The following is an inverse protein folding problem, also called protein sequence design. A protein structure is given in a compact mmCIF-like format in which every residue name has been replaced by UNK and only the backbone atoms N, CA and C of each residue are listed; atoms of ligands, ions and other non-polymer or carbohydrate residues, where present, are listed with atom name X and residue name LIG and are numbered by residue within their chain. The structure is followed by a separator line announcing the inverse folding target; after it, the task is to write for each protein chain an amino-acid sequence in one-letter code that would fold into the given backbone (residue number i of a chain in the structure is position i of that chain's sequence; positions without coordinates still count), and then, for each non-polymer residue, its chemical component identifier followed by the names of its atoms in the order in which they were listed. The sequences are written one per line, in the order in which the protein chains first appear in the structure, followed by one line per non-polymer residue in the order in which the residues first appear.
data_IF_597893700726
#
_entry.id   IF_597893700726
#
_cell.length_a   1.000
_cell.length_b   1.000
_cell.length_c   1.000
_cell.angle_alpha   90.00
_cell.angle_beta   90.00
_cell.angle_gamma   90.00
#
_symmetry.space_group_name_H-M   'P 1'
#
loop_
_entity.id
_entity.type
_entity.pdbx_description
1 polymer ?
#
# COMPACT_ATOMS: atom_id res chain seq x y z
N UNK A 1 7.39 32.43 22.95
CA UNK A 1 6.23 31.62 23.53
C UNK A 1 5.35 32.62 24.43
N UNK A 2 3.80 32.06 23.64
CA UNK A 2 2.32 32.31 23.96
C UNK A 2 2.39 31.51 25.15
N UNK A 3 1.56 31.86 26.31
CA UNK A 3 1.54 31.05 27.61
C UNK A 3 -0.47 30.74 27.57
N UNK A 4 -0.51 29.97 27.25
CA UNK A 4 -2.53 29.99 27.60
C UNK A 4 -2.37 29.78 29.01
N UNK A 5 -3.54 30.30 29.36
CA UNK A 5 -3.63 30.32 30.75
C UNK A 5 -5.15 29.58 31.25
N UNK A 6 -5.44 28.84 30.28
CA UNK A 6 -6.55 28.14 30.69
C UNK A 6 -7.43 27.22 29.29
N UNK A 7 -7.57 26.08 29.64
CA UNK A 7 -8.32 24.77 28.73
C UNK A 7 -8.99 25.70 27.36
N UNK A 8 -10.24 26.33 27.81
CA UNK A 8 -11.34 26.70 27.38
C UNK A 8 -10.00 27.92 26.06
N UNK A 9 -9.49 28.65 26.51
CA UNK A 9 -8.62 29.54 25.80
C UNK A 9 -8.05 28.84 24.51
N UNK A 10 -7.56 27.57 24.67
CA UNK A 10 -6.86 26.67 23.66
C UNK A 10 -7.98 26.21 22.97
N UNK A 11 -8.62 25.43 23.60
CA UNK A 11 -9.59 24.90 22.31
C UNK A 11 -10.41 25.65 21.58
N UNK A 12 -10.77 27.20 22.32
CA UNK A 12 -11.65 28.33 21.15
C UNK A 12 -10.51 28.53 19.95
N UNK A 13 -9.33 28.31 20.41
CA UNK A 13 -8.21 29.57 19.59
C UNK A 13 -8.20 28.49 18.56
N UNK A 14 -7.59 26.80 18.70
CA UNK A 14 -7.94 25.70 17.72
C UNK A 14 -9.37 25.42 17.22
N UNK A 15 -9.88 26.00 17.37
CA UNK A 15 -11.72 26.14 16.50
C UNK A 15 -11.64 27.37 16.18
N UNK A 16 -11.24 28.52 15.97
CA UNK A 16 -11.27 29.56 15.28
C UNK A 16 -10.42 29.30 14.17
N UNK A 17 -9.14 28.44 13.88
CA UNK A 17 -8.55 27.91 13.08
C UNK A 17 -8.89 26.72 12.41
N UNK A 18 -9.97 26.15 12.70
CA UNK A 18 -9.97 24.59 12.48
C UNK A 18 -9.54 24.25 10.94
N UNK A 19 -10.47 24.80 10.03
CA UNK A 19 -9.94 24.47 8.45
C UNK A 19 -8.99 24.66 7.94
N UNK A 20 -8.39 25.60 8.77
CA UNK A 20 -6.92 26.14 7.92
C UNK A 20 -5.77 25.01 8.70
N UNK A 21 -6.18 25.08 10.12
CA UNK A 21 -5.48 23.49 10.76
C UNK A 21 -5.30 22.45 10.27
N UNK A 22 -6.41 21.83 9.64
CA UNK A 22 -6.81 20.78 9.62
C UNK A 22 -6.08 20.47 7.69
N UNK A 23 -6.02 21.65 7.05
CA UNK A 23 -5.44 21.67 5.12
C UNK A 23 -3.81 21.54 5.55
N UNK A 24 -3.32 22.73 6.50
CA UNK A 24 -1.74 22.19 7.28
C UNK A 24 -1.55 21.30 7.81
N UNK A 25 -2.09 20.56 8.14
CA UNK A 25 -1.80 19.19 8.67
C UNK A 25 -2.06 17.94 7.93
N UNK A 26 -3.06 18.24 6.98
CA UNK A 26 -2.61 17.15 5.49
C UNK A 26 -1.20 17.24 4.90
N UNK A 27 -1.03 18.44 4.69
CA UNK A 27 -0.18 19.22 3.77
C UNK A 27 1.45 19.06 4.71
N UNK A 28 1.16 18.99 5.84
CA UNK A 28 2.62 19.05 6.73
C UNK A 28 3.68 18.06 5.55
N UNK A 29 3.90 17.57 4.75
CA UNK A 29 5.27 16.86 4.57
C UNK A 29 5.04 17.54 3.10
N UNK A 30 4.55 17.95 2.61
CA UNK A 30 4.31 18.99 1.18
C UNK A 30 4.98 19.80 0.94
N UNK A 31 5.24 20.76 -0.06
CA UNK A 31 5.69 21.86 -0.11
C UNK A 31 5.60 23.19 0.85
N UNK A 32 6.04 24.23 1.10
CA UNK A 32 5.68 25.19 2.41
C UNK A 32 4.22 25.62 2.03
N UNK A 33 3.11 26.00 2.82
CA UNK A 33 1.96 26.82 2.17
C UNK A 33 2.01 28.11 2.09
N UNK A 34 1.88 28.56 1.48
CA UNK A 34 1.94 30.04 1.30
C UNK A 34 0.47 30.96 2.12
N UNK A 35 0.82 31.75 2.86
CA UNK A 35 0.04 32.60 3.37
C UNK A 35 -0.92 33.11 2.33
N UNK A 36 -1.30 33.87 1.15
CA UNK A 36 -2.41 34.20 0.48
C UNK A 36 -3.18 32.90 0.34
N UNK A 37 -2.57 31.85 0.03
CA UNK A 37 -3.57 30.61 0.11
C UNK A 37 -4.26 30.44 1.16
N UNK A 38 -3.65 30.83 2.22
CA UNK A 38 -4.72 30.61 3.94
C UNK A 38 -5.59 31.88 4.17
N UNK A 39 -5.47 32.95 3.29
CA UNK A 39 -6.72 33.92 3.69
C UNK A 39 -7.61 33.37 2.82
N UNK A 40 -7.64 32.51 1.69
CA UNK A 40 -8.76 31.69 0.88
C UNK A 40 -9.59 30.70 1.67
N UNK A 41 -9.03 30.81 3.17
CA UNK A 41 -9.60 29.77 3.47
C UNK A 41 -10.29 30.27 5.28
N UNK A 42 -9.42 31.33 5.63
CA UNK A 42 -9.61 31.72 6.64
C UNK A 42 -9.29 33.63 6.43
N UNK A 43 -10.37 34.16 7.48
CA UNK A 43 -10.05 35.90 7.55
C UNK A 43 -8.86 36.09 8.13
N UNK A 44 -8.02 37.13 7.55
CA UNK A 44 -6.64 37.73 8.04
C UNK A 44 -6.87 37.98 9.69
N UNK A 45 -8.11 38.47 9.89
CA UNK A 45 -7.96 38.74 11.63
C UNK A 45 -7.99 37.53 12.60
N UNK A 46 -8.31 36.05 11.93
CA UNK A 46 -8.29 34.89 12.36
C UNK A 46 -6.65 34.74 12.41
N UNK A 47 -6.55 34.72 10.92
CA UNK A 47 -5.09 33.99 10.80
C UNK A 47 -3.82 34.70 11.48
N UNK A 48 -3.80 36.39 12.05
CA UNK A 48 -3.19 36.97 12.39
C UNK A 48 -2.76 36.46 14.35
N UNK A 49 -4.25 36.17 14.24
CA UNK A 49 -4.97 35.70 15.83
C UNK A 49 -4.05 34.42 16.10
N UNK A 50 -3.65 33.35 14.84
CA UNK A 50 -3.44 32.14 15.04
C UNK A 50 -1.56 31.97 15.37
N UNK A 51 -1.36 33.42 14.56
CA UNK A 51 -0.16 33.21 14.07
C UNK A 51 0.41 34.20 15.58
N UNK A 52 -0.27 35.45 16.10
CA UNK A 52 0.24 36.21 17.51
C UNK A 52 0.20 34.94 18.66
N UNK A 53 -0.45 33.68 18.87
CA UNK A 53 -0.93 32.75 19.88
C UNK A 53 -0.02 31.77 19.24
N UNK A 54 0.70 31.75 18.66
CA UNK A 54 1.99 31.05 18.07
C UNK A 54 1.59 29.43 17.84
N UNK A 55 0.31 29.49 17.15
CA UNK A 55 -0.57 28.07 16.84
C UNK A 55 0.18 27.73 15.60
N UNK A 56 0.53 28.68 14.82
CA UNK A 56 1.15 29.22 13.04
C UNK A 56 2.07 29.62 13.42
N UNK A 57 3.15 29.01 12.56
CA UNK A 57 4.71 30.19 12.22
C UNK A 57 4.37 30.26 10.91
N UNK A 58 5.34 32.10 10.66
CA UNK A 58 4.87 32.93 9.18
C UNK A 58 6.54 33.03 9.33
N UNK A 59 6.68 32.27 7.74
CA UNK A 59 8.34 32.25 7.08
C UNK A 59 8.17 33.15 6.21
N UNK A 60 8.36 34.15 6.32
CA UNK A 60 8.21 35.04 5.29
C UNK A 60 6.68 34.94 4.49
N UNK A 61 6.72 34.41 2.75
CA UNK A 61 5.08 34.44 2.25
C UNK A 61 4.94 33.25 2.43
N UNK A 62 5.79 31.84 3.65
CA UNK A 62 5.20 30.99 4.02
C UNK A 62 4.55 30.76 5.78
N UNK A 63 3.05 29.85 5.84
CA UNK A 63 2.74 29.47 7.36
C UNK A 63 3.09 28.03 7.06
N UNK A 64 3.71 27.93 8.70
CA UNK A 64 3.76 26.14 8.85
C UNK A 64 2.73 26.16 10.23
N UNK A 65 2.31 25.18 10.80
CA UNK A 65 1.61 25.14 11.84
C UNK A 65 3.03 24.93 12.62
N UNK A 66 2.91 25.30 13.80
CA UNK A 66 3.77 25.03 15.23
C UNK A 66 4.00 23.87 15.39
N UNK A 67 5.74 23.50 15.73
CA UNK A 67 5.91 21.83 15.79
C UNK A 67 5.11 21.40 17.06
N UNK A 68 4.59 22.43 18.46
CA UNK A 68 4.23 21.92 19.46
C UNK A 68 2.73 21.34 18.84
N UNK A 69 2.11 21.81 18.18
CA UNK A 69 0.90 21.43 17.68
C UNK A 69 0.38 20.37 16.75
N UNK A 70 1.66 20.60 16.10
CA UNK A 70 1.92 19.84 14.66
C UNK A 70 2.16 18.23 15.70
N UNK A 71 2.74 18.45 16.78
CA UNK A 71 3.02 17.14 17.37
C UNK A 71 2.24 16.66 18.25
N UNK A 72 1.35 17.37 18.91
CA UNK A 72 -0.06 17.27 19.55
C UNK A 72 -0.94 16.49 18.60
N UNK A 73 -1.22 16.94 17.58
CA UNK A 73 -2.44 16.30 16.16
C UNK A 73 -1.94 15.06 15.77
N UNK A 74 -0.41 15.03 15.73
CA UNK A 74 -0.23 13.42 15.01
C UNK A 74 -0.14 12.80 16.30
N UNK A 75 0.42 12.68 17.34
CA UNK A 75 0.34 12.14 18.76
C UNK A 75 -1.04 11.49 18.81
N UNK A 76 -2.09 12.37 18.57
CA UNK A 76 -4.08 12.26 18.97
C UNK A 76 -3.91 11.11 17.38
N UNK A 77 -3.90 12.26 16.07
CA UNK A 77 -4.04 11.60 14.92
C UNK A 77 -3.81 10.34 14.85
N UNK A 78 -2.50 9.64 15.38
CA UNK A 78 -1.49 8.35 15.32
C UNK A 78 -0.74 8.44 13.58
N UNK A 79 -0.72 10.13 13.40
CA UNK A 79 -0.47 10.40 12.25
C UNK A 79 1.11 10.67 12.28
N UNK A 80 1.93 10.45 13.24
CA UNK A 80 3.30 10.32 13.38
C UNK A 80 4.16 8.86 12.91
N UNK A 81 5.18 9.70 12.24
CA UNK A 81 6.18 8.05 11.88
C UNK A 81 7.01 8.35 12.06
N UNK A 82 7.72 9.27 13.00
CA UNK A 82 8.70 9.12 13.87
C UNK A 82 8.49 8.08 15.02
N UNK A 83 9.68 7.16 14.52
CA UNK A 83 9.89 6.53 15.70
C UNK A 83 10.58 6.88 16.56
N UNK A 84 10.08 6.79 18.20
CA UNK A 84 11.15 7.77 18.90
C UNK A 84 10.80 6.20 20.34
N UNK A 85 12.34 5.98 20.94
CA UNK A 85 12.81 4.92 21.61
C UNK A 85 12.89 5.74 23.20
N UNK A 86 13.36 6.68 22.93
CA UNK A 86 13.57 7.76 24.42
C UNK A 86 12.75 7.93 25.08
N UNK A 87 11.10 7.94 24.58
CA UNK A 87 9.85 8.34 25.69
C UNK A 87 9.76 7.01 26.50
N UNK A 88 10.14 5.72 25.74
CA UNK A 88 9.49 4.58 26.29
C UNK A 88 10.75 4.41 27.20
N UNK A 89 12.21 4.42 27.54
CA UNK A 89 13.02 4.35 28.02
C UNK A 89 12.69 4.92 29.53
N UNK A 90 12.18 6.00 29.35
CA UNK A 90 11.74 7.62 30.40
C UNK A 90 10.66 7.07 31.06
N UNK A 91 9.53 6.41 30.05
CA UNK A 91 8.43 6.02 31.12
C UNK A 91 8.83 4.80 31.35
N UNK A 92 9.68 4.00 31.25
CA UNK A 92 9.83 2.39 32.48
C UNK A 92 10.97 2.92 33.54
N UNK A 93 12.01 3.90 33.16
CA UNK A 93 12.56 4.49 34.54
C UNK A 93 11.57 5.35 35.33
N UNK A 94 10.54 5.80 34.83
CA UNK A 94 9.26 6.46 35.89
C UNK A 94 8.93 5.74 36.59
N UNK A 95 8.43 4.67 36.07
CA UNK A 95 7.13 3.40 36.52
C UNK A 95 8.48 2.81 37.33
N UNK A 96 9.88 2.41 37.05
CA UNK A 96 10.53 2.05 38.43
C UNK A 96 10.95 3.10 39.64
N UNK A 97 11.03 4.06 39.41
CA UNK A 97 10.96 5.47 40.49
C UNK A 97 9.60 4.86 41.26
N UNK A 98 8.01 4.75 40.98
CA UNK A 98 7.08 5.46 41.36
C UNK A 98 6.82 3.83 42.41
N UNK A 99 7.51 2.53 41.73
CA UNK A 99 6.96 1.93 42.28
C UNK A 99 8.05 1.58 43.05
N UNK A 100 9.67 2.10 43.67
CA UNK A 100 9.96 2.52 44.55
C UNK A 100 9.03 3.38 45.97
N UNK A 101 8.78 4.56 45.09
CA UNK A 101 8.15 5.09 45.79
C UNK A 101 6.76 4.70 46.41
N UNK A 102 6.00 3.88 46.30
CA UNK A 102 4.89 3.17 47.02
C UNK A 102 5.86 1.94 47.91
N UNK A 103 6.43 1.83 47.36
CA UNK A 103 7.12 0.60 48.50
C UNK A 103 7.68 1.61 49.90
N UNK A 104 7.85 2.26 49.77
CA UNK A 104 8.37 3.36 50.52
C UNK A 104 7.92 4.35 51.68
N UNK A 105 6.55 4.60 50.92
CA UNK A 105 5.32 5.23 51.52
C UNK A 105 4.69 5.10 52.62
N UNK A 106 4.15 5.38 53.57
CA UNK A 106 3.28 4.69 54.72
C UNK A 106 1.53 5.55 54.31
N UNK A 107 1.41 6.63 53.90
CA UNK A 107 0.31 7.01 53.19
C UNK A 107 -1.06 6.00 52.44
N UNK A 108 -1.59 5.45 52.84
CA UNK A 108 -2.79 5.17 51.25
C UNK A 108 -3.25 5.98 50.61
N UNK A 109 -3.23 7.33 50.76
CA UNK A 109 -3.67 8.38 50.22
C UNK A 109 -2.66 8.21 48.67
N UNK A 110 -1.34 8.57 49.40
CA UNK A 110 -0.17 8.73 48.50
C UNK A 110 0.19 7.59 47.87
N UNK A 111 -0.01 6.39 48.59
CA UNK A 111 0.10 4.91 47.89
C UNK A 111 -0.59 4.82 46.59
N UNK A 112 -2.27 5.27 46.71
CA UNK A 112 -3.09 5.57 45.54
C UNK A 112 -2.47 6.04 44.76
N UNK A 113 -1.88 7.70 45.06
CA UNK A 113 -1.28 8.33 43.94
C UNK A 113 -0.23 7.89 43.19
N UNK A 114 0.85 7.01 43.56
CA UNK A 114 1.57 6.38 42.52
C UNK A 114 1.11 5.27 41.86
N UNK A 115 0.35 4.29 42.73
CA UNK A 115 -0.44 3.44 41.63
C UNK A 115 -1.27 3.90 40.69
N UNK A 116 -1.71 5.11 40.28
CA UNK A 116 -2.33 5.63 39.51
C UNK A 116 -1.72 5.53 38.61
N UNK A 117 -0.36 6.72 38.97
CA UNK A 117 0.83 7.08 37.98
C UNK A 117 1.18 5.92 37.16
N UNK A 118 1.80 4.92 37.68
CA UNK A 118 2.26 3.91 37.41
C UNK A 118 1.26 2.91 36.22
N UNK A 119 0.18 2.78 36.93
CA UNK A 119 -1.08 2.17 35.27
C UNK A 119 -1.25 3.48 34.31
N UNK A 120 -1.27 4.39 34.58
CA UNK A 120 -1.30 5.57 33.35
C UNK A 120 0.08 5.26 32.41
N UNK A 121 1.30 5.17 33.19
CA UNK A 121 2.83 4.72 32.06
C UNK A 121 2.54 3.56 31.64
N UNK A 122 2.73 2.69 32.53
CA UNK A 122 2.39 1.21 31.23
C UNK A 122 1.27 1.26 30.42
N UNK A 123 0.29 1.99 30.32
CA UNK A 123 -1.04 2.08 29.16
C UNK A 123 -0.31 2.93 28.25
N UNK A 124 0.95 4.05 28.98
CA UNK A 124 1.09 4.74 28.08
C UNK A 124 2.57 3.94 27.10
N UNK A 125 3.12 2.80 27.43
CA UNK A 125 4.38 2.29 27.15
C UNK A 125 4.00 1.42 26.62
N UNK A 126 2.64 0.64 26.74
CA UNK A 126 2.26 -0.27 25.66
C UNK A 126 1.55 0.32 23.97
N UNK A 127 0.91 1.78 24.20
CA UNK A 127 0.84 2.82 23.00
C UNK A 127 1.60 2.82 22.32
N UNK A 128 2.82 3.49 22.66
CA UNK A 128 3.74 3.92 22.37
C UNK A 128 4.64 3.01 21.42
N UNK A 129 4.96 1.86 21.91
CA UNK A 129 5.60 0.43 21.54
C UNK A 129 4.90 -0.28 20.33
N UNK A 130 3.42 -0.56 20.19
CA UNK A 130 2.53 -0.71 19.33
C UNK A 130 2.79 0.44 18.31
N UNK A 131 2.79 1.25 18.54
CA UNK A 131 2.50 2.80 17.06
C UNK A 131 4.01 2.36 16.81
N UNK A 132 4.90 2.19 17.76
CA UNK A 132 6.36 2.20 17.06
C UNK A 132 6.65 0.95 16.20
N UNK A 133 6.52 0.20 16.81
CA UNK A 133 6.15 -1.02 15.59
C UNK A 133 5.54 -1.07 14.36
N UNK A 134 4.76 -0.51 14.02
CA UNK A 134 3.88 -0.37 12.80
C UNK A 134 3.95 0.79 12.30
N UNK A 135 4.62 2.07 12.86
CA UNK A 135 5.50 2.73 11.77
C UNK A 135 6.94 2.23 11.42
N UNK A 136 7.17 1.73 12.19
CA UNK A 136 8.47 0.95 11.96
C UNK A 136 8.24 -0.13 10.27
N UNK A 137 7.33 -1.20 10.10
CA UNK A 137 6.68 -1.30 9.08
C UNK A 137 6.46 -1.00 7.81
N UNK A 138 5.79 0.41 8.25
CA UNK A 138 4.89 1.25 7.42
C UNK A 138 6.50 1.68 6.62
N UNK A 139 7.35 2.40 7.15
CA UNK A 139 8.78 3.11 6.95
C UNK A 139 9.79 1.88 6.61
N UNK A 140 9.91 0.82 6.68
CA UNK A 140 9.82 0.00 5.93
C UNK A 140 9.71 -0.24 4.32
N UNK A 141 8.73 -0.62 4.45
CA UNK A 141 8.06 -0.57 2.95
C UNK A 141 8.58 0.48 2.21
N UNK A 142 8.35 1.83 2.73
CA UNK A 142 8.28 2.98 1.87
C UNK A 142 9.10 3.13 1.37
N UNK A 143 10.21 3.07 2.42
CA UNK A 143 11.97 2.97 1.81
C UNK A 143 12.40 2.12 0.87
N UNK A 144 11.75 0.90 0.95
CA UNK A 144 12.05 -0.52 0.38
C UNK A 144 11.69 0.16 -1.31
N UNK A 145 10.18 0.55 -1.13
CA UNK A 145 9.57 0.95 -2.79
C UNK A 145 9.74 2.52 -3.18
N UNK A 146 10.22 3.27 -2.66
CA UNK A 146 9.84 4.67 -2.91
C UNK A 146 11.64 5.39 -3.09
N UNK A 147 12.71 4.75 -2.12
CA UNK A 147 14.00 5.45 -2.36
C UNK A 147 14.56 4.81 -3.61
N UNK A 148 14.68 5.82 -4.42
CA UNK A 148 15.33 5.66 -5.87
C UNK A 148 16.99 5.45 -5.90
N UNK A 149 17.70 5.42 -4.94
CA UNK A 149 19.03 5.39 -4.79
C UNK A 149 19.28 4.07 -4.11
N UNK A 150 19.96 3.25 -4.70
CA UNK A 150 20.03 1.60 -3.95
C UNK A 150 20.94 2.14 -2.93
N UNK A 151 21.83 2.77 -2.82
CA UNK A 151 23.17 2.86 -1.95
C UNK A 151 22.35 3.94 -0.56
N UNK A 152 21.19 4.27 -0.79
CA UNK A 152 20.77 5.44 0.10
C UNK A 152 19.82 4.37 1.22
N UNK A 153 19.21 3.32 -0.33
CA UNK A 153 18.29 2.70 0.47
C UNK A 153 18.62 1.50 1.01
N UNK A 154 20.02 1.01 0.77
CA UNK A 154 20.71 0.05 1.90
C UNK A 154 21.15 0.70 3.13
N UNK A 155 21.18 1.83 3.12
CA UNK A 155 22.20 2.73 4.63
C UNK A 155 20.73 2.96 5.40
N UNK A 156 19.88 3.22 4.86
CA UNK A 156 18.69 3.38 5.80
C UNK A 156 17.51 2.26 5.93
N UNK A 157 17.44 1.17 5.17
CA UNK A 157 17.66 -0.19 6.11
C UNK A 157 18.06 -0.69 7.18
N UNK A 158 19.38 -0.08 7.19
CA UNK A 158 20.15 -0.56 7.93
C UNK A 158 20.05 -0.17 9.45
N UNK A 159 20.04 1.56 8.68
CA UNK A 159 19.17 2.20 10.02
C UNK A 159 17.98 1.65 11.10
N UNK A 160 17.29 1.20 10.17
CA UNK A 160 15.81 0.83 10.52
C UNK A 160 15.90 -0.43 11.19
N UNK A 161 16.58 -1.42 10.40
CA UNK A 161 17.12 -2.98 12.12
C UNK A 161 17.53 -1.87 12.88
N UNK A 162 18.31 -1.44 12.77
CA UNK A 162 19.68 -0.77 14.27
C UNK A 162 17.64 -0.15 15.38
N UNK A 163 17.49 0.63 14.57
CA UNK A 163 16.15 0.93 15.00
C UNK A 163 15.09 -0.12 15.96
N UNK A 164 14.75 -1.32 15.05
CA UNK A 164 14.28 -2.85 15.25
C UNK A 164 14.54 -3.23 16.71
N UNK A 165 16.23 -3.57 16.19
CA UNK A 165 16.48 -3.68 18.13
C UNK A 165 16.86 -3.34 18.95
N UNK A 166 16.54 -1.82 19.49
CA UNK A 166 16.50 -0.86 20.14
C UNK A 166 14.74 -1.32 20.49
N UNK A 167 13.77 -1.14 19.48
CA UNK A 167 12.55 -1.83 20.03
C UNK A 167 12.64 -2.68 20.79
N UNK A 168 13.12 -4.09 19.94
CA UNK A 168 12.87 -5.27 20.74
C UNK A 168 13.87 -5.28 21.78
N UNK A 169 14.90 -4.55 22.08
CA UNK A 169 15.65 -4.15 23.86
C UNK A 169 14.82 -3.65 25.10
N UNK A 170 13.86 -2.99 24.39
CA UNK A 170 12.94 -2.08 25.25
C UNK A 170 11.13 -3.26 25.36
N UNK A 171 11.15 -3.48 24.61
CA UNK A 171 10.28 -4.79 24.84
C UNK A 171 10.62 -6.01 25.77
N UNK A 172 11.68 -6.53 25.46
CA UNK A 172 12.34 -7.49 27.28
C UNK A 172 13.30 -6.46 28.34
N UNK A 173 12.57 -5.10 28.25
CA UNK A 173 12.69 -4.69 29.45
C UNK A 173 11.38 -4.21 30.13
N UNK A 174 10.69 -3.94 29.33
CA UNK A 174 8.93 -4.07 29.81
C UNK A 174 8.67 -5.21 30.43
N UNK A 175 8.84 -6.41 30.01
CA UNK A 175 8.60 -8.06 29.91
C UNK A 175 9.87 -8.22 31.81
N UNK A 176 10.87 -8.06 30.93
CA UNK A 176 11.43 -7.98 32.76
C UNK A 176 10.53 -6.80 34.08
N UNK A 177 10.38 -6.27 33.89
CA UNK A 177 9.37 -5.12 34.27
C UNK A 177 7.84 -5.73 34.81
N UNK A 178 7.36 -6.37 34.15
CA UNK A 178 6.28 -7.04 34.29
C UNK A 178 6.11 -8.61 34.69
N UNK A 179 7.59 -9.38 34.78
CA UNK A 179 7.85 -10.23 35.77
C UNK A 179 7.66 -10.54 37.06
N UNK A 180 6.83 -11.28 37.78
CA UNK A 180 6.16 -11.27 39.22
C UNK A 180 7.21 -11.66 39.96
N UNK A 181 8.31 -12.62 39.51
CA UNK A 181 9.45 -12.97 40.54
C UNK A 181 10.67 -12.07 40.61
N UNK A 182 10.51 -10.97 39.33
CA UNK A 182 11.37 -10.13 39.68
C UNK A 182 11.04 -8.62 40.20
N UNK A 183 9.89 -8.27 40.47
CA UNK A 183 9.20 -7.24 40.40
C UNK A 183 7.96 -8.07 41.64
N UNK A 184 8.45 -7.95 42.85
CA UNK A 184 7.48 -8.16 43.59
C UNK A 184 6.27 -7.15 43.68
N UNK A 185 6.03 -6.04 43.65
CA UNK A 185 4.91 -5.05 43.70
C UNK A 185 3.64 -5.56 42.99
N UNK A 186 4.08 -6.27 41.91
CA UNK A 186 2.96 -6.68 40.79
C UNK A 186 2.34 -8.22 41.94
N UNK A 187 2.82 -9.35 42.91
CA UNK A 187 2.62 -9.85 43.69
C UNK A 187 1.88 -9.36 44.82
N UNK A 188 2.47 -7.97 45.43
CA UNK A 188 2.10 -7.58 46.61
C UNK A 188 0.68 -6.39 46.16
N UNK A 189 0.69 -6.24 45.30
CA UNK A 189 0.03 -4.78 44.98
C UNK A 189 -1.89 -5.96 44.45
N UNK A 190 -2.74 -5.93 45.68
CA UNK A 190 -3.94 -6.25 45.68
C UNK A 190 -4.96 -5.65 44.52
N UNK A 191 -4.79 -5.10 43.35
CA UNK A 191 -4.81 -4.06 42.39
C UNK A 191 -5.45 -4.56 40.86
N UNK A 192 -7.05 -5.18 40.70
CA UNK A 192 -7.24 -5.82 39.62
C UNK A 192 -7.15 -5.20 38.36
N UNK A 193 -7.09 -3.87 38.17
CA UNK A 193 -6.93 -3.24 37.51
C UNK A 193 -5.11 -3.19 37.14
N UNK A 194 -4.09 -2.59 37.89
CA UNK A 194 -2.97 -3.33 37.20
C UNK A 194 -3.00 -4.46 37.24
N UNK A 195 -3.54 -5.82 37.47
CA UNK A 195 -2.97 -6.55 36.95
C UNK A 195 -3.88 -6.91 35.80
N UNK A 196 -4.71 -6.39 35.22
CA UNK A 196 -5.33 -6.42 33.77
C UNK A 196 -4.35 -5.22 32.41
N UNK A 197 -4.01 -4.11 33.09
CA UNK A 197 -3.35 -3.43 32.48
C UNK A 197 -1.86 -4.49 32.24
N UNK A 198 -1.55 -5.10 33.49
CA UNK A 198 -0.22 -5.76 33.22
C UNK A 198 -0.16 -6.82 32.09
N UNK A 199 -1.62 -7.64 32.22
CA UNK A 199 -1.95 -8.61 31.34
C UNK A 199 -1.83 -8.51 30.05
N UNK A 200 -2.86 -7.24 29.63
CA UNK A 200 -3.02 -6.21 28.10
C UNK A 200 -1.43 -6.39 27.75
N UNK A 201 -0.80 -5.73 28.22
CA UNK A 201 0.43 -5.18 27.76
C UNK A 201 1.68 -6.20 27.67
N UNK A 202 1.43 -7.51 28.38
CA UNK A 202 2.20 -8.86 27.81
C UNK A 202 1.42 -9.33 26.65
N UNK A 203 0.16 -9.23 26.02
CA UNK A 203 -0.33 -9.58 25.07
C UNK A 203 0.26 -8.77 24.01
N UNK A 204 0.30 -7.43 24.25
CA UNK A 204 0.66 -6.31 23.29
C UNK A 204 1.96 -6.37 22.87
N UNK A 205 3.11 -6.80 23.90
CA UNK A 205 4.58 -7.04 23.90
C UNK A 205 4.56 -8.18 22.86
N UNK A 206 3.80 -9.05 23.19
CA UNK A 206 4.31 -10.52 22.14
C UNK A 206 3.89 -10.43 20.69
N UNK A 207 3.09 -9.67 20.74
CA UNK A 207 2.40 -9.64 19.02
C UNK A 207 3.32 -8.36 18.51
N UNK A 208 3.82 -7.29 19.31
CA UNK A 208 4.70 -6.23 18.92
C UNK A 208 5.92 -7.33 18.57
N UNK A 209 6.55 -8.18 19.48
CA UNK A 209 7.61 -8.91 19.17
C UNK A 209 7.49 -9.64 17.98
N UNK A 210 6.62 -10.41 17.66
CA UNK A 210 6.34 -11.29 16.33
C UNK A 210 6.56 -10.87 15.12
N UNK A 211 5.48 -8.67 15.38
CA UNK A 211 5.77 -8.17 14.44
C UNK A 211 7.30 -7.36 13.94
N UNK A 212 8.11 -7.44 15.11
CA UNK A 212 9.44 -7.00 15.03
C UNK A 212 9.94 -8.12 13.98
N UNK A 213 9.87 -9.79 14.42
CA UNK A 213 10.25 -10.82 14.03
C UNK A 213 10.15 -10.37 11.87
N UNK A 214 9.22 -10.18 11.47
CA UNK A 214 8.18 -10.08 10.43
C UNK A 214 9.44 -9.37 9.84
N UNK A 215 9.36 -8.08 10.65
CA UNK A 215 9.76 -6.90 9.95
C UNK A 215 11.24 -6.95 9.81
N UNK A 216 12.32 -7.90 10.52
CA UNK A 216 13.51 -8.44 10.28
C UNK A 216 13.51 -9.06 8.62
N UNK A 217 12.54 -10.30 8.80
CA UNK A 217 12.58 -10.94 6.93
C UNK A 217 12.29 -10.15 6.38
N UNK A 218 11.69 -9.02 6.47
CA UNK A 218 11.68 -8.36 5.13
C UNK A 218 12.71 -7.15 4.87
N UNK A 219 12.91 -6.92 6.34
CA UNK A 219 14.19 -6.38 5.67
C UNK A 219 15.67 -7.10 4.96
N UNK A 220 15.56 -8.22 5.66
CA UNK A 220 16.67 -9.13 4.93
C UNK A 220 16.28 -9.51 3.34
N UNK A 221 15.14 -9.60 3.14
CA UNK A 221 14.69 -10.01 1.91
C UNK A 221 14.85 -8.68 0.93
N UNK A 222 14.59 -7.91 1.52
CA UNK A 222 14.51 -6.74 0.44
C UNK A 222 16.17 -6.09 0.20
N UNK A 223 16.95 -6.43 1.46
CA UNK A 223 18.23 -5.88 1.23
C UNK A 223 18.75 -7.54 0.12
N UNK A 224 18.59 -8.57 0.25
CA UNK A 224 18.91 -9.49 -0.58
C UNK A 224 18.53 -9.38 -2.13
N UNK A 225 17.03 -8.68 -2.09
CA UNK A 225 16.57 -8.34 -3.56
C UNK A 225 17.84 -7.04 -4.07
N UNK A 226 17.73 -6.09 -3.45
CA UNK A 226 18.50 -5.40 -3.82
C UNK A 226 19.94 -5.65 -4.30
N UNK A 227 20.68 -6.50 -3.59
CA UNK A 227 21.98 -6.80 -3.87
C UNK A 227 21.44 -7.74 -5.40
N UNK A 228 20.72 -8.32 -5.41
CA UNK A 228 20.32 -9.37 -6.83
C UNK A 228 20.46 -7.95 -7.74
N UNK A 229 19.50 -7.21 -7.70
CA UNK A 229 19.24 -5.92 -8.97
C UNK A 229 20.32 -5.29 -9.04
N UNK A 230 21.47 -5.03 -7.98
CA UNK A 230 22.86 -4.29 -8.21
C UNK A 230 23.57 -5.37 -8.88
N UNK A 231 23.62 -6.30 -8.69
CA UNK A 231 24.35 -7.44 -9.29
C UNK A 231 23.85 -7.71 -10.63
N UNK A 232 22.65 -7.30 -10.72
CA UNK A 232 22.45 -7.64 -12.25
C UNK A 232 23.08 -6.14 -13.16
N UNK A 233 22.21 -4.91 -12.32
CA UNK A 233 22.34 -4.10 -12.96
C UNK A 233 24.19 -3.77 -13.74
N UNK A 234 25.20 -4.32 -13.08
CA UNK A 234 26.58 -4.49 -12.91
C UNK A 234 27.19 -4.89 -14.27
N UNK A 235 26.53 -6.35 -13.96
CA UNK A 235 26.47 -7.35 -15.08
C UNK A 235 26.23 -6.87 -16.43
N UNK A 236 24.84 -6.45 -16.95
CA UNK A 236 24.39 -5.44 -17.96
C UNK A 236 24.98 -4.78 -18.75
N UNK A 237 25.59 -3.81 -17.21
CA UNK A 237 26.10 -2.74 -18.19
C UNK A 237 27.63 -2.95 -18.43
N UNK A 238 28.35 -4.06 -17.82
CA UNK A 238 29.30 -4.85 -18.37
C UNK A 238 29.00 -5.22 -19.76
N UNK A 239 27.85 -6.23 -20.08
CA UNK A 239 27.73 -6.79 -21.33
C UNK A 239 27.51 -5.44 -21.99
N UNK A 240 26.32 -4.37 -22.18
CA UNK A 240 26.54 -3.23 -22.86
C UNK A 240 27.81 -2.71 -23.19
N UNK A 241 28.58 -2.21 -22.68
CA UNK A 241 29.94 -2.07 -22.71
C UNK A 241 31.03 -2.95 -23.51
N UNK A 242 30.89 -4.05 -23.22
CA UNK A 242 31.66 -5.06 -24.53
C UNK A 242 31.00 -4.97 -25.68
N UNK A 243 29.42 -5.34 -26.24
CA UNK A 243 28.87 -5.11 -27.16
C UNK A 243 29.04 -3.85 -28.06
N UNK A 244 29.50 -2.24 -27.30
CA UNK A 244 29.40 -1.30 -27.75
C UNK A 244 30.86 -1.67 -27.91
N UNK A 245 32.04 -2.27 -27.92
CA UNK A 245 33.17 -2.21 -28.37
C UNK A 245 33.43 -3.45 -29.28
N UNK A 246 32.62 -4.12 -29.64
CA UNK A 246 32.16 -5.11 -30.44
C UNK A 246 33.37 -6.41 -30.06
N UNK A 247 33.37 -6.42 -28.80
CA UNK A 247 34.52 -7.63 -28.01
C UNK A 247 33.62 -8.30 -26.89
N UNK A 248 31.94 -8.48 -27.10
CA UNK A 248 31.43 -9.18 -26.73
C UNK A 248 31.76 -10.34 -26.77
N UNK A 249 31.70 -10.92 -28.17
CA UNK A 249 31.97 -12.58 -28.73
C UNK A 249 32.97 -13.16 -28.10
N UNK A 250 33.91 -12.14 -27.99
CA UNK A 250 35.52 -12.48 -27.21
C UNK A 250 35.77 -13.12 -26.22
N UNK A 251 35.23 -11.63 -25.23
CA UNK A 251 34.96 -11.80 -23.72
C UNK A 251 33.93 -12.88 -23.59
N UNK A 252 33.52 -13.39 -24.07
CA UNK A 252 32.21 -13.82 -23.31
C UNK A 252 31.60 -14.87 -24.07
N UNK A 253 31.10 -15.93 -23.01
CA UNK A 253 30.36 -17.45 -23.79
C UNK A 253 28.81 -16.90 -24.58
N UNK A 254 28.55 -15.79 -25.28
CA UNK A 254 27.27 -15.59 -24.81
C UNK A 254 26.70 -16.18 -26.07
N UNK A 255 27.39 -16.58 -27.29
CA UNK A 255 26.94 -17.52 -28.43
C UNK A 255 26.43 -18.92 -27.61
N UNK A 256 27.37 -19.66 -27.34
CA UNK A 256 26.76 -20.53 -26.26
C UNK A 256 25.58 -20.97 -25.77
N UNK A 257 25.40 -19.60 -25.20
CA UNK A 257 24.36 -19.31 -24.34
C UNK A 257 22.60 -18.84 -25.00
N UNK A 258 23.25 -18.33 -26.06
CA UNK A 258 22.02 -18.25 -27.07
C UNK A 258 21.71 -19.25 -27.71
N UNK A 259 22.44 -19.99 -27.91
CA UNK A 259 21.95 -20.99 -28.80
C UNK A 259 21.70 -22.51 -28.38
N UNK A 260 21.85 -22.41 -26.59
CA UNK A 260 21.19 -23.44 -25.64
C UNK A 260 19.94 -22.75 -25.43
N UNK A 261 19.26 -21.61 -25.11
CA UNK A 261 18.64 -21.01 -25.25
C UNK A 261 17.38 -21.65 -25.81
N UNK A 262 16.19 -22.00 -25.89
CA UNK A 262 14.95 -22.61 -26.32
C UNK A 262 13.52 -22.02 -25.80
N UNK A 263 14.08 -20.67 -26.04
CA UNK A 263 12.65 -19.94 -25.29
C UNK A 263 12.05 -19.25 -26.33
N UNK A 264 10.41 -19.50 -26.19
CA UNK A 264 9.89 -19.29 -27.11
C UNK A 264 9.54 -17.83 -27.84
N UNK A 265 9.94 -16.97 -26.79
CA UNK A 265 10.44 -15.85 -27.17
C UNK A 265 11.36 -15.40 -28.15
N UNK A 266 12.67 -15.89 -27.96
CA UNK A 266 13.61 -15.60 -28.97
C UNK A 266 13.10 -16.77 -30.43
N UNK A 267 12.43 -17.41 -30.43
CA UNK A 267 11.78 -18.32 -31.93
C UNK A 267 10.85 -17.22 -32.64
N UNK A 268 11.65 -16.34 -33.32
CA UNK A 268 11.09 -15.51 -33.87
C UNK A 268 10.18 -15.55 -34.83
N UNK A 269 9.02 -15.00 -34.95
CA UNK A 269 7.68 -15.25 -35.53
C UNK A 269 7.65 -15.89 -36.30
N UNK A 270 7.47 -17.09 -36.43
CA UNK A 270 6.58 -18.27 -37.44
C UNK A 270 5.80 -18.15 -38.08
N UNK A 271 6.22 -17.56 -39.39
CA UNK A 271 4.87 -17.19 -40.32
C UNK A 271 3.42 -18.41 -40.10
N UNK A 272 2.53 -18.25 -40.22
CA UNK A 272 1.50 -18.81 -39.89
C UNK A 272 1.56 -19.79 -41.23
N UNK A 273 2.67 -21.26 -40.87
CA UNK A 273 1.96 -22.03 -42.37
C UNK A 273 0.65 -22.11 -42.80
N UNK A 274 0.02 -21.56 -43.59
CA UNK A 274 -0.88 -21.93 -44.05
C UNK A 274 -1.28 -23.42 -44.29
N UNK A 275 -2.21 -24.89 -44.04
CA UNK A 275 -2.00 -25.68 -44.29
C UNK A 275 -2.40 -25.83 -45.02
N UNK A 276 -2.33 -25.49 -46.37
CA UNK A 276 -2.42 -26.13 -47.53
C UNK A 276 -1.26 -25.23 -48.24
N UNK A 277 -1.11 -25.74 -49.38
CA UNK A 277 0.06 -25.30 -50.01
C UNK A 277 -0.24 -24.72 -51.41
N UNK A 278 -0.10 -23.31 -52.06
CA UNK A 278 -0.87 -23.28 -53.05
C UNK A 278 -0.57 -24.18 -54.14
N UNK A 279 0.80 -25.41 -54.60
CA UNK A 279 0.83 -25.95 -55.67
C UNK A 279 -0.18 -27.28 -55.50
N UNK A 280 -1.06 -27.14 -54.07
CA UNK A 280 -2.13 -28.47 -53.70
C UNK A 280 -3.12 -27.31 -54.25
N UNK A 281 -3.63 -26.19 -54.24
CA UNK A 281 -4.52 -25.83 -54.85
C UNK A 281 -4.49 -25.73 -56.25
N UNK A 282 -3.96 -25.67 -56.59
CA UNK A 282 -3.53 -25.70 -58.38
C UNK A 282 -4.13 -27.46 -58.86
N UNK A 283 -4.26 -28.34 -58.21
CA UNK A 283 -4.43 -29.82 -58.12
C UNK A 283 -5.83 -29.74 -58.23
N UNK A 284 -6.33 -30.86 -59.18
CA UNK A 284 -8.10 -31.01 -59.43
C UNK A 284 -8.24 -31.91 -57.83
N UNK A 285 -7.48 -32.46 -57.08
CA UNK A 285 -7.98 -32.93 -55.73
C UNK A 285 -8.24 -31.58 -55.08
N UNK A 286 -7.56 -30.87 -54.92
CA UNK A 286 -8.24 -29.84 -54.20
C UNK A 286 -9.41 -29.20 -54.43
N UNK A 287 -10.03 -29.33 -55.51
CA UNK A 287 -11.14 -29.03 -55.91
C UNK A 287 -12.48 -29.55 -55.04
N UNK A 288 -11.74 -30.99 -54.62
CA UNK A 288 -12.98 -31.97 -53.62
C UNK A 288 -12.76 -30.95 -52.35
N UNK A 289 -11.39 -30.38 -51.97
CA UNK A 289 -11.29 -29.54 -50.82
C UNK A 289 -12.20 -28.27 -50.63
N UNK A 290 -12.26 -27.68 -51.54
CA UNK A 290 -12.71 -26.23 -51.80
C UNK A 290 -13.98 -26.76 -52.00
N UNK A 291 -14.37 -27.14 -52.59
CA UNK A 291 -16.08 -27.47 -52.59
C UNK A 291 -16.67 -28.66 -51.16
N UNK A 292 -16.25 -28.98 -50.68
CA UNK A 292 -16.22 -29.37 -48.99
C UNK A 292 -16.47 -28.13 -48.19
N UNK A 293 -15.50 -27.22 -48.20
CA UNK A 293 -15.06 -26.01 -47.13
C UNK A 293 -16.38 -25.04 -48.32
N UNK A 294 -16.57 -25.10 -49.36
CA UNK A 294 -17.53 -24.22 -50.01
C UNK A 294 -18.91 -24.33 -49.38
N UNK A 295 -19.19 -26.05 -49.43
CA UNK A 295 -20.59 -26.52 -49.00
C UNK A 295 -20.99 -26.46 -47.75
N UNK A 296 -20.12 -26.19 -46.77
CA UNK A 296 -19.98 -25.97 -44.95
C UNK A 296 -20.35 -24.37 -44.88
N UNK A 297 -20.19 -23.64 -45.85
CA UNK A 297 -20.37 -22.07 -45.49
C UNK A 297 -21.75 -21.84 -45.88
N UNK A 298 -22.58 -22.40 -46.77
CA UNK A 298 -23.58 -22.39 -47.36
C UNK A 298 -24.58 -22.04 -45.91
N UNK A 299 -25.20 -20.65 -45.25
CA UNK A 299 -26.27 -20.60 -44.25
C UNK A 299 -26.97 -21.63 -43.96
N UNK A 300 -27.61 -21.83 -44.33
CA UNK A 300 -28.88 -23.06 -44.21
C UNK A 300 -28.36 -24.56 -44.01
N UNK A 301 -27.07 -25.02 -43.86
CA UNK A 301 -26.74 -25.98 -43.09
C UNK A 301 -26.32 -26.09 -41.64
N UNK A 302 -27.22 -26.31 -41.13
CA UNK A 302 -27.35 -26.66 -39.89
C UNK A 302 -26.39 -27.88 -39.54
N UNK A 303 -24.92 -27.53 -39.25
CA UNK A 303 -23.99 -28.57 -38.93
C UNK A 303 -24.06 -28.97 -37.90
N UNK A 304 -24.54 -29.90 -37.63
CA UNK A 304 -24.68 -31.28 -36.39
C UNK A 304 -22.99 -30.91 -35.90
N UNK A 305 -22.23 -30.61 -35.06
CA UNK A 305 -21.02 -30.75 -34.61
C UNK A 305 -21.45 -32.34 -34.30
N UNK A 306 -20.79 -33.37 -34.78
CA UNK A 306 -20.68 -34.57 -33.54
C UNK A 306 -19.90 -33.83 -32.39
N UNK A 307 -20.63 -33.69 -31.31
CA UNK A 307 -20.02 -33.21 -30.11
C UNK A 307 -19.11 -34.32 -29.56
N UNK A 308 -17.23 -34.40 -29.72
CA UNK A 308 -17.00 -35.17 -29.00
C UNK A 308 -17.00 -35.96 -27.42
N UNK A 309 -16.97 -36.80 -27.38
CA UNK A 309 -17.54 -37.17 -26.22
C UNK A 309 -16.77 -37.20 -24.97
N UNK A 310 -17.79 -36.91 -24.26
CA UNK A 310 -17.73 -36.18 -22.93
C UNK A 310 -16.19 -36.72 -22.35
N UNK A 311 -15.63 -36.06 -22.15
CA UNK A 311 -13.90 -35.57 -21.63
C UNK A 311 -14.75 -36.30 -19.84
N UNK A 312 -14.00 -37.44 -19.13
CA UNK A 312 -14.55 -38.43 -18.14
C UNK A 312 -13.76 -37.40 -17.11
N UNK A 313 -14.92 -37.44 -16.04
CA UNK A 313 -15.20 -36.62 -14.77
C UNK A 313 -13.42 -36.41 -14.08
N UNK A 314 -12.51 -37.53 -14.60
CA UNK A 314 -11.45 -37.68 -14.03
C UNK A 314 -10.28 -36.96 -14.31
N UNK A 315 -10.65 -36.43 -15.55
CA UNK A 315 -9.24 -35.81 -16.53
C UNK A 315 -9.47 -34.07 -16.19
N UNK A 316 -10.81 -33.83 -15.10
CA UNK A 316 -10.96 -32.20 -15.13
C UNK A 316 -10.37 -32.02 -13.78
N UNK A 317 -9.85 -33.09 -12.72
CA UNK A 317 -9.86 -32.59 -11.35
C UNK A 317 -8.12 -32.20 -11.20
N UNK A 318 -7.88 -30.70 -12.52
CA UNK A 318 -7.62 -30.13 -12.07
C UNK A 318 -8.19 -28.67 -11.56
N UNK A 319 -7.80 -28.02 -10.45
CA UNK A 319 -8.55 -26.98 -10.21
C UNK A 319 -8.61 -25.99 -11.07
N UNK A 320 -9.44 -25.55 -11.75
CA UNK A 320 -9.42 -24.59 -12.53
C UNK A 320 -9.94 -23.32 -11.58
N UNK A 321 -9.11 -22.82 -10.82
CA UNK A 321 -9.27 -21.04 -10.63
C UNK A 321 -8.97 -20.33 -11.79
N UNK A 322 -9.45 -20.23 -12.84
CA UNK A 322 -9.17 -19.45 -13.77
C UNK A 322 -11.07 -18.92 -13.89
N UNK A 323 -11.07 -17.66 -13.15
CA UNK A 323 -11.93 -17.10 -13.57
C UNK A 323 -11.98 -16.44 -15.07
N UNK A 324 -12.53 -17.23 -16.04
CA UNK A 324 -12.79 -16.42 -17.51
C UNK A 324 -12.83 -14.77 -17.39
N UNK A 325 -11.65 -14.95 -17.65
CA UNK A 325 -11.08 -12.91 -17.58
C UNK A 325 -11.93 -11.98 -18.65
N UNK A 326 -12.83 -11.77 -18.62
CA UNK A 326 -13.23 -10.95 -19.69
C UNK A 326 -12.05 -9.91 -20.46
N UNK A 327 -11.85 -10.25 -21.81
CA UNK A 327 -10.71 -9.34 -22.47
C UNK A 327 -11.60 -8.12 -22.28
N UNK A 328 -11.26 -7.72 -21.59
CA UNK A 328 -11.47 -5.94 -21.36
C UNK A 328 -10.23 -5.33 -22.52
N UNK A 329 -9.11 -5.33 -23.03
CA UNK A 329 -9.02 -4.76 -24.04
C UNK A 329 -9.67 -4.90 -25.69
N UNK A 330 -9.95 -6.00 -25.63
CA UNK A 330 -10.76 -6.94 -26.86
C UNK A 330 -12.16 -5.82 -27.07
N UNK A 331 -12.81 -5.92 -25.82
CA UNK A 331 -13.83 -4.82 -25.42
C UNK A 331 -13.45 -3.33 -25.91
N UNK A 332 -12.86 -2.78 -25.58
CA UNK A 332 -12.37 -1.22 -25.78
C UNK A 332 -11.88 -1.02 -27.18
N UNK A 333 -11.38 -2.31 -27.98
CA UNK A 333 -11.18 -2.17 -29.32
C UNK A 333 -12.12 -2.31 -30.29
N UNK A 334 -13.44 -3.03 -29.40
CA UNK A 334 -14.65 -2.88 -30.47
C UNK A 334 -15.94 -1.71 -30.17
N UNK A 335 -15.54 -0.88 -29.14
CA UNK A 335 -15.98 0.02 -28.55
C UNK A 335 -15.55 0.96 -29.36
N UNK A 336 -14.42 1.27 -29.63
CA UNK A 336 -13.45 2.10 -29.98
C UNK A 336 -14.06 2.49 -31.98
N UNK A 337 -14.44 1.55 -32.46
CA UNK A 337 -15.05 1.13 -33.38
C UNK A 337 -16.34 1.31 -33.43
N UNK A 338 -17.47 1.09 -32.82
CA UNK A 338 -18.52 1.12 -32.97
C UNK A 338 -19.09 2.56 -32.54
N UNK A 339 -18.21 3.27 -31.52
CA UNK A 339 -18.67 4.74 -31.04
C UNK A 339 -19.59 4.67 -30.16
N UNK A 340 -20.08 5.92 -29.56
CA UNK A 340 -21.10 5.75 -28.51
C UNK A 340 -21.27 5.74 -27.35
N UNK A 341 -21.99 5.46 -26.49
CA UNK A 341 -21.75 5.45 -25.03
C UNK A 341 -21.17 4.14 -24.34
N UNK A 342 -20.46 4.38 -23.76
CA UNK A 342 -19.65 3.55 -23.24
C UNK A 342 -20.72 2.47 -22.46
N UNK A 343 -21.63 2.99 -21.86
CA UNK A 343 -22.78 2.08 -20.90
C UNK A 343 -23.65 1.57 -21.52
N UNK A 344 -24.35 1.99 -22.56
CA UNK A 344 -24.91 1.25 -23.79
C UNK A 344 -24.38 0.32 -24.58
N UNK A 345 -23.28 0.54 -24.43
CA UNK A 345 -22.20 -0.42 -25.11
C UNK A 345 -21.92 -1.81 -24.61
N UNK A 346 -21.77 -1.43 -23.15
CA UNK A 346 -21.46 -2.88 -22.21
C UNK A 346 -22.98 -3.55 -22.04
N UNK A 347 -24.08 -2.96 -21.96
CA UNK A 347 -25.03 -3.57 -22.06
C UNK A 347 -25.44 -4.31 -23.45
N UNK A 348 -24.96 -3.72 -24.13
CA UNK A 348 -25.79 -4.55 -25.18
C UNK A 348 -24.36 -5.56 -26.13
N UNK A 349 -23.40 -5.77 -24.98
CA UNK A 349 -22.23 -6.00 -25.74
C UNK A 349 -22.42 -7.77 -25.40
N UNK A 350 -22.41 -8.85 -26.77
CA UNK A 350 -22.51 -10.13 -26.77
C UNK A 350 -21.64 -10.51 -25.79
N UNK A 351 -21.73 -11.10 -25.08
CA UNK A 351 -20.93 -11.99 -24.01
C UNK A 351 -20.97 -13.29 -24.39
N UNK A 352 -19.57 -13.97 -24.16
CA UNK A 352 -19.60 -15.35 -24.61
C UNK A 352 -19.97 -16.32 -22.95
N UNK A 353 -20.95 -15.57 -22.28
CA UNK A 353 -21.31 -16.44 -20.99
C UNK A 353 -22.80 -15.47 -20.65
N UNK A 354 -23.85 -15.74 -19.78
CA UNK A 354 -24.39 -15.18 -19.46
C UNK A 354 -24.39 -14.12 -17.88
N UNK A 355 -24.67 -12.97 -18.36
CA UNK A 355 -24.21 -11.67 -17.39
C UNK A 355 -25.18 -10.72 -16.49
N UNK A 356 -25.26 -11.09 -15.49
CA UNK A 356 -26.11 -10.30 -14.24
C UNK A 356 -25.87 -8.39 -14.94
N UNK A 357 -26.86 -7.92 -14.68
CA UNK A 357 -27.28 -6.49 -14.18
C UNK A 357 -25.70 -6.34 -13.55
N UNK A 358 -25.75 -6.49 -12.19
CA UNK A 358 -24.68 -6.33 -11.46
C UNK A 358 -23.18 -6.27 -11.97
N UNK A 359 -22.74 -7.81 -12.70
CA UNK A 359 -21.71 -7.91 -12.85
C UNK A 359 -21.15 -7.38 -14.61
N UNK A 360 -22.17 -6.49 -14.84
CA UNK A 360 -22.51 -5.61 -16.46
C UNK A 360 -21.52 -4.22 -15.94
N UNK A 361 -22.25 -3.76 -14.46
CA UNK A 361 -22.10 -2.34 -14.21
C UNK A 361 -20.52 -2.89 -13.38
N UNK A 362 -20.42 -3.56 -12.41
CA UNK A 362 -18.52 -3.72 -12.17
C UNK A 362 -18.04 -3.95 -13.40
N UNK A 363 -18.33 -4.46 -14.27
CA UNK A 363 -17.48 -4.13 -15.96
C UNK A 363 -17.31 -3.13 -16.32
N UNK A 364 -18.35 -2.08 -16.82
CA UNK A 364 -18.20 -0.89 -16.53
C UNK A 364 -18.04 0.01 -16.29
N UNK A 365 -17.38 -0.15 -14.43
CA UNK A 365 -16.71 0.53 -13.34
C UNK A 365 -14.94 0.34 -13.57
N UNK A 366 -15.10 -1.14 -13.67
CA UNK A 366 -13.81 -1.48 -14.14
C UNK A 366 -13.41 -1.05 -15.45
N UNK A 367 -14.03 -0.66 -16.48
CA UNK A 367 -13.22 -0.38 -17.72
C UNK A 367 -13.20 1.20 -17.73
N UNK A 368 -14.19 1.81 -16.86
CA UNK A 368 -13.68 3.61 -16.40
C UNK A 368 -12.62 3.86 -15.69
N UNK A 369 -12.20 2.79 -14.40
CA UNK A 369 -11.16 2.33 -14.12
C UNK A 369 -9.96 2.47 -15.04
N UNK A 370 -9.85 1.29 -15.70
CA UNK A 370 -8.35 0.82 -16.80
C UNK A 370 -8.32 2.03 -17.49
N UNK A 371 -8.85 2.40 -18.90
CA UNK A 371 -8.90 3.09 -19.43
C UNK A 371 -9.49 4.71 -19.44
N UNK A 372 -9.32 5.44 -18.18
CA UNK A 372 -9.57 6.64 -17.87
C UNK A 372 -8.78 8.08 -18.80
N UNK A 373 -7.55 7.63 -19.15
CA UNK A 373 -7.20 8.40 -20.08
C UNK A 373 -7.56 8.23 -21.80
N UNK A 374 -8.08 7.43 -22.04
CA UNK A 374 -8.81 6.95 -23.12
C UNK A 374 -10.48 7.21 -23.61
N UNK A 375 -10.73 7.68 -22.46
CA UNK A 375 -12.49 8.59 -21.71
C UNK A 375 -12.96 9.67 -21.38
N UNK A 376 -13.89 10.20 -22.41
CA UNK A 376 -14.14 11.45 -21.89
C UNK A 376 -15.56 11.17 -21.00
N UNK A 377 -15.47 11.32 -20.18
CA UNK A 377 -16.98 11.68 -19.35
C UNK A 377 -17.67 12.97 -19.77
N UNK A 378 -18.52 12.97 -20.60
CA UNK A 378 -19.41 14.48 -20.94
C UNK A 378 -20.66 15.00 -19.73
N UNK A 379 -20.98 16.03 -19.77
CA UNK A 379 -21.99 16.79 -18.88
C UNK A 379 -22.97 16.35 -19.37
N UNK A 380 -23.38 15.24 -20.05
CA UNK A 380 -25.11 14.63 -20.60
C UNK A 380 -25.34 13.23 -19.70
N UNK A 381 -26.45 13.35 -19.25
CA UNK A 381 -26.73 12.27 -18.58
C UNK A 381 -27.51 10.82 -19.26
N UNK A 382 -27.73 9.86 -19.57
CA UNK A 382 -28.79 8.73 -20.21
C UNK A 382 -29.46 8.27 -18.94
N UNK A 383 -30.50 7.56 -19.29
CA UNK A 383 -31.59 7.25 -18.36
C UNK A 383 -31.72 5.92 -18.67
N UNK A 384 -31.50 5.08 -17.91
CA UNK A 384 -31.79 3.71 -18.08
C UNK A 384 -33.33 2.60 -17.21
N UNK A 385 -33.81 2.62 -17.53
CA UNK A 385 -34.62 1.86 -16.17
C UNK A 385 -35.09 3.50 -15.19
N UNK A 386 -34.26 2.64 -13.88
CA UNK A 386 -33.96 3.73 -12.96
C UNK A 386 -32.69 3.97 -12.37
N UNK A 387 -31.76 4.14 -13.78
CA UNK A 387 -30.68 4.72 -13.21
C UNK A 387 -30.48 5.90 -14.23
N UNK A 388 -29.40 6.67 -13.62
CA UNK A 388 -29.01 8.06 -14.58
C UNK A 388 -27.27 7.84 -14.44
N UNK A 389 -26.72 7.58 -15.65
CA UNK A 389 -25.32 7.38 -15.82
C UNK A 389 -24.90 8.55 -17.06
N UNK A 390 -23.63 9.18 -16.20
CA UNK A 390 -22.98 9.85 -17.29
C UNK A 390 -22.37 9.34 -19.09
N UNK A 391 -23.01 9.74 -19.65
CA UNK A 391 -22.79 9.51 -21.41
C UNK A 391 -20.75 9.18 -21.02
N UNK A 392 -20.15 8.22 -21.20
CA UNK A 392 -18.63 8.45 -21.39
C UNK A 392 -18.73 7.81 -22.85
N UNK A 393 -17.93 8.79 -24.01
CA UNK A 393 -17.35 8.55 -25.22
C UNK A 393 -15.97 8.00 -25.23
N UNK A 394 -15.67 7.78 -26.23
CA UNK A 394 -13.79 7.89 -26.42
C UNK A 394 -13.43 9.42 -26.52
N UNK A 395 -12.36 9.79 -26.21
CA UNK A 395 -11.33 11.48 -26.34
C UNK A 395 -11.25 11.20 -28.12
#
# INVERSE_FOLDING_TARGET
MYIYNSIPHITNTLNLGKDLLEVLFEKRKSLPFRYDYALDIIDENKLNILIEREVIRRNGPYIEMDEHYLSFYELLLEANEEISTSVIDENIQLVYQLIDYYGKEDNDLRKLGYLRSVKAHLRKIGKILVRNVVSLQRVIDNTFKNEPSYKVKIAKLENLDAKRIEINRLIVEVEKLLDRERTPFFAQAPDEELLTIARELKTELLSAGHSLIHSQQDIIDYLNQIRTQVGFTRKLRRIKYLREQFELQENTNVREVVDAERSVVLEGVQPTLFKVSIPYLQTDEALDVILKVADGIRPDKVIHRQELGVISAEQMENQEVGEAAINTRKMMDVFSRTGGDLFSFVMAYDYNREMDFEAKVTLFCRLLSLYENELEITDRFGHMEHIEYAIIQRT
#
